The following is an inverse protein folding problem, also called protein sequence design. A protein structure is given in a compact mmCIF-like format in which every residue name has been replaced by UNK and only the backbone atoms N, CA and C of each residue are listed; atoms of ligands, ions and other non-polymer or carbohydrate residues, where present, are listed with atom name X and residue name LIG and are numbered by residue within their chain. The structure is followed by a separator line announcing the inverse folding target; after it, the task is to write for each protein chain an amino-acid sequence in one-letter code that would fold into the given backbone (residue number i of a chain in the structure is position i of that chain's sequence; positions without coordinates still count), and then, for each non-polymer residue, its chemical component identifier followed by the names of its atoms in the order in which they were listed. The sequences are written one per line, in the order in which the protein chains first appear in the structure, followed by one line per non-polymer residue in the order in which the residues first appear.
data_IF_311046639802
#
_entry.id   IF_311046639802
#
_cell.length_a   1.000
_cell.length_b   1.000
_cell.length_c   1.000
_cell.angle_alpha   90.00
_cell.angle_beta   90.00
_cell.angle_gamma   90.00
#
_symmetry.space_group_name_H-M   'P 1'
#
loop_
_entity.id
_entity.type
_entity.pdbx_description
1 polymer ?
#
# COMPACT_ATOMS: atom_id res chain seq x y z
N UNK A 1 -28.07 -29.49 -16.65
CA UNK A 1 -27.25 -30.03 -17.22
C UNK A 1 -26.63 -29.50 -19.08
N UNK A 2 -27.41 -30.45 -19.73
CA UNK A 2 -27.22 -30.07 -20.89
C UNK A 2 -27.56 -29.03 -21.56
N UNK A 3 -28.07 -28.08 -20.64
CA UNK A 3 -28.31 -26.78 -21.00
C UNK A 3 -26.79 -25.65 -21.01
N UNK A 4 -26.14 -25.97 -20.04
CA UNK A 4 -25.26 -25.26 -19.32
C UNK A 4 -23.73 -25.72 -20.57
N UNK A 5 -23.97 -26.83 -20.84
CA UNK A 5 -23.07 -27.54 -21.90
C UNK A 5 -23.45 -26.57 -23.21
N UNK A 6 -24.46 -26.33 -23.95
CA UNK A 6 -24.38 -26.17 -24.67
C UNK A 6 -24.37 -24.24 -24.98
N UNK A 7 -24.59 -23.68 -23.36
CA UNK A 7 -24.08 -22.39 -23.59
C UNK A 7 -23.09 -22.36 -23.71
N UNK A 8 -21.96 -23.34 -22.95
CA UNK A 8 -20.45 -22.59 -23.25
C UNK A 8 -19.88 -23.15 -24.11
N UNK A 9 -20.57 -23.85 -24.90
CA UNK A 9 -20.03 -24.12 -26.39
C UNK A 9 -20.76 -23.11 -27.16
N UNK A 10 -21.88 -22.23 -27.25
CA UNK A 10 -22.29 -21.47 -28.10
C UNK A 10 -21.52 -19.79 -27.71
N UNK A 11 -21.09 -20.19 -26.42
CA UNK A 11 -19.98 -18.77 -26.13
C UNK A 11 -18.60 -18.82 -26.78
N UNK A 12 -17.82 -20.35 -26.49
CA UNK A 12 -16.81 -20.59 -26.87
C UNK A 12 -16.59 -20.10 -28.41
N UNK A 13 -17.71 -20.73 -29.28
CA UNK A 13 -18.14 -20.16 -31.13
C UNK A 13 -17.90 -18.60 -31.01
N UNK A 14 -19.01 -18.40 -30.14
CA UNK A 14 -18.85 -16.68 -30.69
C UNK A 14 -17.92 -15.81 -30.33
N UNK A 15 -16.77 -16.25 -29.11
CA UNK A 15 -15.44 -15.84 -28.92
C UNK A 15 -14.62 -15.93 -30.01
N UNK A 16 -14.56 -16.86 -30.70
CA UNK A 16 -13.65 -17.99 -31.42
C UNK A 16 -12.15 -18.68 -30.42
N UNK A 17 -13.10 -18.86 -29.16
CA UNK A 17 -11.63 -18.98 -28.18
C UNK A 17 -11.11 -20.43 -28.64
N UNK A 18 -9.55 -19.96 -28.44
CA UNK A 18 -9.17 -20.99 -28.86
C UNK A 18 -9.09 -22.68 -27.37
N UNK A 19 -9.92 -23.27 -27.38
CA UNK A 19 -10.50 -24.70 -26.44
C UNK A 19 -10.21 -25.93 -27.55
N UNK A 20 -8.85 -26.31 -27.21
CA UNK A 20 -9.03 -27.84 -27.71
C UNK A 20 -9.78 -29.13 -27.12
N UNK A 21 -10.31 -28.85 -25.99
CA UNK A 21 -10.68 -29.42 -25.09
C UNK A 21 -11.39 -28.45 -24.14
N UNK A 22 -12.73 -28.65 -23.90
CA UNK A 22 -13.65 -28.16 -22.98
C UNK A 22 -13.49 -28.63 -21.48
N UNK A 23 -12.55 -27.72 -20.87
CA UNK A 23 -12.39 -27.68 -18.97
C UNK A 23 -13.38 -27.18 -18.32
N UNK A 24 -13.53 -27.13 -17.01
CA UNK A 24 -14.37 -26.94 -16.09
C UNK A 24 -13.98 -25.16 -16.29
N UNK A 25 -12.91 -24.65 -16.63
CA UNK A 25 -12.20 -23.21 -16.41
C UNK A 25 -12.88 -22.49 -17.51
N UNK A 26 -13.61 -22.84 -18.78
CA UNK A 26 -13.78 -22.50 -20.21
C UNK A 26 -15.46 -22.08 -19.95
N UNK A 27 -16.34 -22.42 -18.65
CA UNK A 27 -17.30 -21.62 -18.59
C UNK A 27 -17.60 -20.08 -18.74
N UNK A 28 -18.15 -19.70 -18.84
CA UNK A 28 -18.73 -18.33 -19.18
C UNK A 28 -19.53 -17.83 -18.00
N UNK A 29 -19.12 -17.13 -16.64
CA UNK A 29 -20.10 -16.72 -15.87
C UNK A 29 -20.21 -15.43 -16.45
N UNK A 30 -19.54 -14.78 -16.64
CA UNK A 30 -20.06 -13.66 -17.43
C UNK A 30 -21.36 -13.70 -17.69
N UNK A 31 -21.80 -14.91 -18.75
CA UNK A 31 -23.25 -15.37 -19.05
C UNK A 31 -24.23 -14.92 -18.27
N UNK A 32 -25.01 -14.47 -17.55
CA UNK A 32 -26.16 -14.32 -16.74
C UNK A 32 -26.89 -15.60 -16.73
N UNK A 33 -27.65 -16.09 -17.84
CA UNK A 33 -27.75 -17.21 -18.21
C UNK A 33 -27.48 -18.39 -17.50
N UNK A 34 -25.94 -18.54 -18.32
CA UNK A 34 -25.32 -19.52 -17.37
C UNK A 34 -24.94 -19.88 -15.84
N UNK A 35 -24.94 -18.23 -15.55
CA UNK A 35 -24.32 -18.46 -14.01
C UNK A 35 -25.82 -18.79 -13.17
N UNK A 36 -26.95 -18.19 -13.48
CA UNK A 36 -28.37 -18.56 -12.76
C UNK A 36 -28.85 -19.46 -13.31
N UNK A 37 -28.35 -20.57 -14.23
CA UNK A 37 -28.89 -21.73 -14.47
C UNK A 37 -27.66 -22.57 -13.68
N UNK A 38 -26.51 -22.00 -13.23
CA UNK A 38 -25.73 -22.99 -12.56
C UNK A 38 -26.22 -22.68 -10.80
N UNK A 39 -25.98 -22.01 -10.68
CA UNK A 39 -26.70 -21.25 -9.03
C UNK A 39 -27.92 -21.70 -8.50
N UNK A 40 -29.00 -21.51 -9.57
CA UNK A 40 -30.46 -21.88 -9.64
C UNK A 40 -30.12 -23.68 -9.26
N UNK A 41 -29.51 -24.25 -9.86
CA UNK A 41 -29.87 -26.21 -9.70
C UNK A 41 -29.40 -26.62 -8.71
N UNK A 42 -28.14 -25.96 -8.18
CA UNK A 42 -27.25 -26.66 -7.14
C UNK A 42 -28.01 -25.68 -5.61
N UNK A 43 -29.03 -24.53 -5.84
CA UNK A 43 -29.65 -24.25 -4.24
C UNK A 43 -28.16 -23.28 -3.54
N UNK A 44 -27.74 -22.60 -4.83
CA UNK A 44 -26.22 -22.04 -3.67
C UNK A 44 -26.42 -20.10 -4.24
N UNK A 45 -27.72 -19.79 -4.13
CA UNK A 45 -28.15 -18.56 -4.79
C UNK A 45 -27.12 -17.78 -3.32
N UNK A 46 -26.62 -18.34 -2.31
CA UNK A 46 -25.74 -17.28 -1.89
C UNK A 46 -24.26 -17.08 -1.94
N UNK A 47 -24.13 -17.99 -3.32
CA UNK A 47 -22.34 -18.10 -3.71
C UNK A 47 -22.30 -17.13 -5.37
N UNK A 48 -23.57 -15.95 -5.71
CA UNK A 48 -23.40 -15.25 -6.13
C UNK A 48 -22.52 -13.95 -6.03
N UNK A 49 -22.68 -13.44 -4.84
CA UNK A 49 -21.57 -12.61 -4.61
C UNK A 49 -20.45 -12.84 -4.78
N UNK A 50 -20.31 -13.65 -4.81
CA UNK A 50 -18.44 -14.33 -5.14
C UNK A 50 -18.06 -14.01 -6.59
N UNK A 51 -19.22 -14.74 -7.08
CA UNK A 51 -19.20 -14.97 -8.81
C UNK A 51 -19.01 -13.30 -9.49
N UNK A 52 -19.82 -12.05 -8.99
CA UNK A 52 -19.97 -10.90 -9.28
C UNK A 52 -18.48 -10.06 -8.89
N UNK A 53 -17.92 -10.30 -7.54
CA UNK A 53 -16.73 -9.74 -6.97
C UNK A 53 -15.58 -10.80 -7.30
N UNK A 54 -15.30 -11.87 -7.61
CA UNK A 54 -14.15 -12.30 -7.75
C UNK A 54 -13.96 -13.02 -8.69
N UNK A 55 -14.83 -13.21 -10.01
CA UNK A 55 -14.86 -14.44 -10.80
C UNK A 55 -15.34 -13.94 -12.38
N UNK A 56 -16.18 -13.27 -12.54
CA UNK A 56 -16.42 -13.07 -13.63
C UNK A 56 -17.54 -11.49 -13.43
N UNK A 57 -17.66 -10.54 -13.56
CA UNK A 57 -18.28 -9.59 -13.55
C UNK A 57 -20.16 -9.80 -14.23
N UNK A 58 -21.28 -9.76 -14.04
CA UNK A 58 -22.49 -9.60 -14.71
C UNK A 58 -22.77 -8.27 -14.91
N UNK A 59 -22.01 -7.34 -13.82
CA UNK A 59 -22.77 -6.20 -14.25
C UNK A 59 -21.98 -4.79 -14.74
N UNK A 60 -20.69 -5.37 -15.39
CA UNK A 60 -20.00 -4.88 -16.63
C UNK A 60 -18.77 -3.91 -16.00
N UNK A 61 -17.87 -4.01 -14.34
CA UNK A 61 -17.22 -3.88 -14.28
C UNK A 61 -16.30 -5.36 -13.82
N UNK A 62 -14.85 -4.80 -13.60
CA UNK A 62 -13.81 -6.10 -13.69
C UNK A 62 -13.90 -6.90 -12.37
N UNK A 63 -14.34 -8.01 -12.31
CA UNK A 63 -14.00 -8.67 -11.17
C UNK A 63 -12.68 -8.76 -11.15
N UNK A 64 -12.24 -9.30 -9.16
CA UNK A 64 -10.76 -9.53 -9.19
C UNK A 64 -9.82 -10.14 -9.68
N UNK A 65 -10.60 -11.55 -10.36
CA UNK A 65 -9.80 -12.28 -11.20
C UNK A 65 -9.33 -11.73 -12.73
N UNK A 66 -10.24 -10.69 -12.70
CA UNK A 66 -10.16 -10.17 -14.38
C UNK A 66 -9.33 -8.56 -14.25
N UNK A 67 -9.43 -8.03 -12.93
CA UNK A 67 -8.08 -7.24 -12.46
C UNK A 67 -7.09 -7.99 -12.53
N UNK A 68 -6.64 -9.02 -11.64
CA UNK A 68 -4.95 -9.50 -11.64
C UNK A 68 -4.89 -10.32 -13.22
N UNK A 69 -5.63 -10.56 -13.98
CA UNK A 69 -5.66 -11.21 -15.15
C UNK A 69 -4.89 -9.80 -16.02
N UNK A 70 -5.45 -8.82 -15.92
CA UNK A 70 -4.54 -7.32 -16.56
C UNK A 70 -3.77 -6.60 -16.16
N UNK A 71 -3.15 -7.18 -14.69
CA UNK A 71 -2.53 -6.51 -14.03
C UNK A 71 -0.98 -7.65 -14.30
N UNK A 72 -1.24 -8.68 -14.67
CA UNK A 72 -0.39 -9.29 -15.07
C UNK A 72 -0.91 -10.30 -16.25
N UNK A 73 -0.90 -10.02 -17.30
CA UNK A 73 -1.28 -10.45 -18.77
C UNK A 73 -0.53 -11.51 -19.30
N UNK A 74 -1.59 -13.01 -19.45
CA UNK A 74 -0.71 -13.92 -19.90
C UNK A 74 0.00 -13.98 -21.78
N UNK A 75 1.29 -14.53 -22.13
CA UNK A 75 1.46 -13.89 -23.12
C UNK A 75 0.75 -14.31 -24.56
N UNK A 76 0.27 -15.72 -24.01
CA UNK A 76 -1.12 -15.84 -24.90
C UNK A 76 -2.54 -15.31 -25.24
N UNK A 77 -2.68 -14.48 -24.05
CA UNK A 77 -4.21 -14.16 -23.88
C UNK A 77 -4.88 -14.54 -23.40
N UNK A 78 -4.64 -15.89 -22.37
CA UNK A 78 -5.14 -16.20 -21.28
C UNK A 78 -5.34 -15.96 -20.44
N UNK A 79 -7.09 -15.96 -19.52
CA UNK A 79 -7.43 -15.35 -18.46
C UNK A 79 -6.97 -16.12 -17.30
N UNK A 80 -6.04 -16.55 -17.13
CA UNK A 80 -5.39 -17.74 -16.38
C UNK A 80 -5.98 -17.51 -15.01
N UNK A 81 -6.02 -16.23 -14.23
CA UNK A 81 -6.85 -16.39 -12.73
C UNK A 81 -8.06 -16.46 -12.78
N UNK A 82 -8.92 -16.20 -13.73
CA UNK A 82 -10.25 -16.29 -13.72
C UNK A 82 -10.45 -17.93 -14.33
N UNK A 83 -9.39 -18.55 -15.32
CA UNK A 83 -9.59 -20.20 -15.16
C UNK A 83 -9.06 -20.93 -13.81
N UNK A 84 -8.38 -20.45 -13.14
CA UNK A 84 -7.76 -21.14 -11.74
C UNK A 84 -8.95 -21.05 -11.28
N UNK A 85 -9.81 -19.55 -10.57
CA UNK A 85 -10.22 -18.77 -9.99
C UNK A 85 -12.08 -19.55 -10.51
N UNK A 86 -12.34 -19.67 -11.49
CA UNK A 86 -13.96 -20.88 -12.22
C UNK A 86 -13.80 -22.05 -11.77
N UNK A 87 -12.46 -22.61 -11.20
CA UNK A 87 -11.96 -24.46 -11.22
C UNK A 87 -12.34 -24.23 -9.58
N UNK A 88 -11.82 -23.67 -8.84
CA UNK A 88 -12.44 -23.97 -7.48
C UNK A 88 -13.54 -23.14 -7.00
N UNK A 89 -14.13 -22.72 -7.53
CA UNK A 89 -15.46 -22.46 -7.75
C UNK A 89 -16.48 -23.52 -7.83
N UNK A 90 -16.67 -24.03 -9.30
CA UNK A 90 -17.05 -25.18 -9.51
C UNK A 90 -17.17 -26.73 -8.67
N UNK A 91 -15.66 -26.75 -8.10
CA UNK A 91 -15.96 -27.52 -6.97
C UNK A 91 -16.23 -27.16 -5.63
N UNK A 92 -16.59 -25.82 -4.88
CA UNK A 92 -17.27 -25.68 -4.21
C UNK A 92 -18.65 -26.47 -4.36
N UNK A 93 -19.20 -25.59 -5.60
CA UNK A 93 -20.82 -26.14 -5.85
C UNK A 93 -21.30 -27.46 -5.35
N UNK A 94 -20.09 -28.54 -6.48
CA UNK A 94 -20.30 -30.08 -6.07
C UNK A 94 -20.46 -30.86 -4.50
N UNK A 95 -19.84 -29.84 -3.50
CA UNK A 95 -20.13 -30.03 -1.99
C UNK A 95 -20.61 -29.07 -1.29
N UNK A 96 -21.84 -28.39 -2.11
CA UNK A 96 -22.48 -27.19 -1.54
C UNK A 96 -23.51 -28.01 -0.44
N UNK A 97 -23.06 -27.70 0.90
CA UNK A 97 -24.07 -28.29 1.87
C UNK A 97 -23.22 -29.12 2.86
N UNK A 98 -22.08 -30.18 2.32
CA UNK A 98 -20.86 -31.33 2.74
C UNK A 98 -20.50 -30.31 3.95
N UNK A 99 -19.65 -29.30 3.95
CA UNK A 99 -18.56 -28.72 4.39
C UNK A 99 -17.77 -29.00 3.67
N UNK A 100 -16.36 -28.39 4.66
CA UNK A 100 -14.99 -29.05 4.21
C UNK A 100 -14.61 -30.20 4.83
N UNK A 101 -14.78 -31.39 5.45
CA UNK A 101 -14.91 -32.42 5.57
C UNK A 101 -15.06 -33.31 4.63
N UNK A 102 -16.04 -32.72 3.74
CA UNK A 102 -16.23 -34.20 2.35
C UNK A 102 -15.50 -33.83 1.35
N UNK A 103 -15.24 -34.92 1.29
CA UNK A 103 -14.48 -35.13 -0.40
C UNK A 103 -14.73 -34.08 -1.48
N UNK A 104 -16.26 -33.91 -1.84
CA UNK A 104 -16.44 -33.45 -2.58
C UNK A 104 -16.47 -31.85 -2.64
N UNK A 105 -16.18 -31.73 -1.68
CA UNK A 105 -16.15 -29.66 -1.35
C UNK A 105 -14.80 -29.22 -1.75
N UNK A 106 -14.42 -27.97 -2.33
CA UNK A 106 -13.26 -27.96 -2.51
C UNK A 106 -12.47 -28.50 -3.84
N UNK A 107 -11.36 -28.14 -3.92
CA UNK A 107 -9.92 -28.55 -4.99
C UNK A 107 -8.76 -28.87 -4.39
N UNK A 108 -8.15 -30.25 -4.35
CA UNK A 108 -6.97 -30.11 -3.82
C UNK A 108 -5.98 -29.01 -5.12
N UNK A 109 -4.44 -28.11 -4.79
CA UNK A 109 -3.93 -27.70 -5.68
C UNK A 109 -3.59 -28.02 -7.26
N UNK A 110 -3.13 -29.94 -6.78
CA UNK A 110 -2.92 -30.35 -7.49
C UNK A 110 -4.08 -30.80 -8.83
N UNK A 111 -5.08 -31.23 -8.74
CA UNK A 111 -6.41 -31.02 -9.23
C UNK A 111 -6.72 -30.01 -9.84
N UNK A 112 -6.35 -28.33 -9.28
CA UNK A 112 -6.44 -27.42 -10.18
C UNK A 112 -5.75 -27.72 -11.25
N UNK A 113 -4.33 -27.71 -10.91
CA UNK A 113 -3.34 -27.75 -12.50
C UNK A 113 -3.70 -29.08 -13.22
N UNK A 114 -4.60 -29.90 -12.97
CA UNK A 114 -5.09 -30.55 -13.72
C UNK A 114 -6.20 -30.79 -14.78
N UNK A 115 -7.11 -30.12 -14.38
CA UNK A 115 -8.65 -29.51 -14.54
C UNK A 115 -7.97 -28.15 -15.15
N UNK A 116 -7.43 -27.19 -15.60
CA UNK A 116 -7.06 -26.37 -16.41
C UNK A 116 -5.64 -26.42 -17.26
N UNK A 117 -5.41 -27.71 -17.34
CA UNK A 117 -4.08 -27.96 -17.90
C UNK A 117 -4.34 -27.95 -19.33
N UNK A 118 -4.22 -27.12 -20.90
CA UNK A 118 -4.76 -26.96 -21.74
C UNK A 118 -2.98 -26.82 -22.79
N UNK A 119 -3.02 -26.78 -24.12
CA UNK A 119 -1.60 -26.47 -24.47
C UNK A 119 -1.57 -24.71 -24.51
N UNK A 120 -0.37 -24.22 -24.18
CA UNK A 120 -0.35 -22.85 -23.66
C UNK A 120 -0.20 -22.57 -22.09
N UNK A 121 -0.85 -23.55 -21.57
CA UNK A 121 -1.05 -23.56 -19.90
C UNK A 121 0.38 -24.31 -19.08
N UNK A 122 0.96 -23.84 -18.48
CA UNK A 122 1.91 -24.70 -17.59
C UNK A 122 1.61 -24.77 -16.63
N UNK A 123 1.81 -25.68 -15.97
CA UNK A 123 1.28 -25.82 -14.26
C UNK A 123 1.92 -25.17 -13.20
N UNK A 124 3.24 -24.30 -12.87
CA UNK A 124 4.02 -23.48 -12.59
C UNK A 124 3.17 -22.29 -13.05
N UNK A 125 2.44 -21.78 -14.05
CA UNK A 125 1.83 -20.68 -14.03
C UNK A 125 0.71 -20.61 -13.29
N UNK A 126 -0.34 -21.52 -13.04
CA UNK A 126 -0.92 -22.21 -12.36
C UNK A 126 -1.11 -22.20 -11.01
N UNK A 127 0.00 -22.38 -10.63
CA UNK A 127 0.33 -22.47 -9.22
C UNK A 127 0.72 -21.38 -8.70
N UNK A 128 1.30 -20.25 -9.58
CA UNK A 128 1.92 -18.98 -8.84
C UNK A 128 0.29 -18.25 -9.42
N UNK A 129 -0.53 -18.41 -10.10
CA UNK A 129 -1.56 -17.72 -10.11
C UNK A 129 -3.11 -18.10 -8.77
N UNK A 130 -2.74 -19.39 -8.10
CA UNK A 130 -3.53 -19.55 -6.86
C UNK A 130 -3.15 -18.99 -6.05
N UNK A 131 -1.36 -19.06 -5.72
CA UNK A 131 -0.87 -18.08 -4.67
C UNK A 131 -1.51 -16.40 -4.87
N UNK A 132 -1.40 -16.33 -5.64
CA UNK A 132 -1.95 -14.91 -6.47
C UNK A 132 -3.27 -14.36 -5.64
N UNK A 133 -4.13 -15.43 -6.01
CA UNK A 133 -5.47 -15.47 -5.57
C UNK A 133 -6.18 -15.43 -4.68
N UNK A 134 -5.47 -15.89 -3.52
CA UNK A 134 -5.08 -16.25 -2.22
C UNK A 134 -4.78 -14.79 -1.58
N UNK A 135 -3.79 -14.06 -2.55
CA UNK A 135 -4.29 -12.72 -1.84
C UNK A 135 -4.88 -11.49 -2.57
N UNK A 136 -5.44 -11.76 -3.31
CA UNK A 136 -6.47 -10.50 -4.22
C UNK A 136 -7.49 -10.59 -4.59
N UNK A 137 -8.27 -12.09 -4.23
CA UNK A 137 -9.75 -12.32 -3.91
C UNK A 137 -9.91 -12.55 -2.72
N UNK A 138 -11.38 -11.92 -2.79
CA UNK A 138 -12.04 -12.02 -1.01
C UNK A 138 -12.83 -13.28 -0.44
N UNK A 139 -13.23 -13.78 -1.34
CA UNK A 139 -13.98 -15.09 -1.18
C UNK A 139 -12.76 -16.43 -1.29
N UNK A 140 -11.86 -16.17 -1.72
CA UNK A 140 -10.77 -17.57 -1.98
C UNK A 140 -9.93 -17.85 -1.11
N UNK A 141 -10.30 -19.23 -0.20
CA UNK A 141 -9.79 -20.25 0.78
C UNK A 141 -8.91 -20.93 0.47
N UNK A 142 -7.74 -21.42 1.15
CA UNK A 142 -7.12 -22.33 1.37
C UNK A 142 -6.94 -23.09 3.18
N UNK A 143 -7.57 -24.30 2.78
CA UNK A 143 -7.81 -24.89 3.99
C UNK A 143 -6.44 -25.68 4.17
N UNK A 144 -5.17 -25.27 5.28
CA UNK A 144 -4.14 -26.08 5.85
C UNK A 144 -4.59 -27.66 6.03
N UNK A 145 -5.37 -27.59 6.77
CA UNK A 145 -5.56 -29.02 7.31
C UNK A 145 -6.11 -29.95 6.53
N UNK A 146 -7.22 -29.52 5.15
CA UNK A 146 -7.89 -30.56 4.19
C UNK A 146 -6.82 -30.39 3.00
N UNK A 147 -5.97 -29.31 3.01
CA UNK A 147 -5.00 -29.23 1.62
C UNK A 147 -5.79 -28.69 0.63
N UNK A 148 -6.74 -28.05 0.62
CA UNK A 148 -7.86 -27.29 -0.34
C UNK A 148 -8.01 -25.82 -0.28
N UNK A 149 -8.01 -25.22 -1.75
CA UNK A 149 -8.85 -24.20 -2.30
C UNK A 149 -10.30 -24.51 -1.96
N UNK A 150 -10.53 -23.49 -1.42
CA UNK A 150 -12.71 -23.44 -1.79
C UNK A 150 -13.18 -21.25 -1.97
N UNK A 151 -14.37 -21.94 -2.38
CA UNK A 151 -15.02 -20.52 -2.16
C UNK A 151 -15.57 -20.48 -0.86
N UNK A 152 -15.16 -19.63 -0.29
CA UNK A 152 -16.09 -19.13 1.08
C UNK A 152 -17.07 -18.17 1.27
N UNK A 153 -18.16 -18.28 1.70
CA UNK A 153 -19.17 -16.86 1.74
C UNK A 153 -19.16 -16.23 2.66
N UNK A 154 -17.85 -16.08 3.63
CA UNK A 154 -17.46 -15.03 4.77
C UNK A 154 -16.19 -14.40 3.28
N UNK A 155 -16.46 -12.81 3.54
CA UNK A 155 -15.39 -11.83 2.53
C UNK A 155 -14.28 -11.80 3.65
N UNK A 156 -13.35 -11.49 2.91
CA UNK A 156 -12.46 -11.40 3.90
C UNK A 156 -11.96 -10.13 4.48
N UNK A 157 -12.45 -9.62 5.54
CA UNK A 157 -12.31 -8.13 5.95
C UNK A 157 -11.20 -7.59 6.29
N UNK A 158 -10.15 -8.50 6.46
CA UNK A 158 -8.69 -7.63 5.91
C UNK A 158 -8.38 -7.24 4.23
N UNK A 159 -9.02 -7.80 3.73
CA UNK A 159 -8.48 -7.43 2.28
C UNK A 159 -9.56 -6.21 1.83
N UNK A 160 -10.98 -6.53 2.23
CA UNK A 160 -11.58 -5.22 1.48
C UNK A 160 -11.31 -4.27 2.79
N UNK A 161 -10.79 -4.36 3.78
CA UNK A 161 -10.09 -2.80 4.66
C UNK A 161 -8.70 -2.77 3.61
N UNK A 162 -8.24 -3.67 3.32
CA UNK A 162 -6.71 -3.25 2.57
C UNK A 162 -7.15 -2.53 1.46
N UNK A 163 -8.02 -3.31 0.61
CA UNK A 163 -8.23 -2.27 -0.85
C UNK A 163 -8.91 -1.28 -0.71
N UNK A 164 -10.47 -1.21 0.28
CA UNK A 164 -10.58 0.63 0.60
C UNK A 164 -9.87 1.45 1.00
N UNK A 165 -8.22 0.76 1.93
CA UNK A 165 -7.43 2.04 2.37
C UNK A 165 -6.07 2.30 1.02
N UNK A 166 -6.10 0.99 0.05
CA UNK A 166 -5.02 1.16 -1.17
C UNK A 166 -6.13 2.93 -2.04
N UNK A 167 -7.66 2.33 -2.29
CA UNK A 167 -8.38 3.49 -3.07
C UNK A 167 -8.69 4.49 -2.16
N UNK A 168 -8.22 4.46 -0.94
CA UNK A 168 -8.50 6.03 -0.09
C UNK A 168 -7.15 6.75 -0.23
N UNK A 169 -5.89 5.92 -0.26
CA UNK A 169 -4.12 6.65 -1.00
C UNK A 169 -4.71 7.27 -1.71
N UNK A 170 -4.25 8.52 -2.08
CA UNK A 170 -3.91 9.39 -2.81
C UNK A 170 -5.69 9.98 -3.41
N UNK A 171 -6.47 9.99 -2.39
CA UNK A 171 -7.46 10.75 -2.80
C UNK A 171 -7.79 12.13 -1.97
N UNK A 172 -7.39 13.20 -2.99
CA UNK A 172 -7.30 14.42 -2.55
C UNK A 172 -8.48 14.91 -1.68
N UNK A 173 -9.90 14.43 -2.23
CA UNK A 173 -10.94 14.26 -1.50
C UNK A 173 -11.00 14.86 -0.15
N UNK A 174 -10.58 13.45 0.15
CA UNK A 174 -10.55 12.44 1.75
C UNK A 174 -10.04 13.59 2.89
N UNK A 175 -8.48 13.94 2.26
CA UNK A 175 -7.89 15.01 2.97
C UNK A 175 -8.27 16.18 3.11
N UNK A 176 -9.03 16.75 2.18
CA UNK A 176 -9.42 17.81 2.12
C UNK A 176 -10.71 17.90 3.27
N UNK A 177 -11.50 16.51 3.22
CA UNK A 177 -12.85 16.36 3.57
C UNK A 177 -12.08 16.26 5.19
N UNK A 178 -11.16 15.66 5.64
CA UNK A 178 -10.65 15.55 6.97
C UNK A 178 -9.62 16.75 7.39
N UNK A 179 -9.13 17.79 6.49
CA UNK A 179 -8.63 18.86 7.16
C UNK A 179 -9.91 19.85 7.34
N UNK A 180 -10.78 19.77 6.35
CA UNK A 180 -12.02 20.61 6.68
C UNK A 180 -12.83 20.67 7.84
N UNK A 181 -12.67 19.30 8.17
CA UNK A 181 -13.46 18.86 9.50
C UNK A 181 -12.54 18.94 10.73
N UNK A 182 -11.01 18.86 10.53
CA UNK A 182 -10.36 18.98 11.64
C UNK A 182 -10.33 21.15 11.82
N UNK A 183 -10.58 21.61 10.85
CA UNK A 183 -10.40 22.87 10.76
C UNK A 183 -11.76 23.48 11.71
N UNK A 184 -12.82 22.65 11.64
CA UNK A 184 -14.18 23.33 12.21
C UNK A 184 -14.51 23.04 13.55
N UNK A 185 -13.61 22.09 14.45
CA UNK A 185 -13.35 21.39 15.69
C UNK A 185 -12.64 22.29 16.31
N UNK A 186 -11.42 22.87 15.81
CA UNK A 186 -10.24 23.85 16.56
C UNK A 186 -10.64 25.06 15.64
N UNK A 187 -11.38 26.34 16.07
CA UNK A 187 -11.39 27.54 15.82
C UNK A 187 -10.82 28.32 16.67
N UNK A 188 -9.74 29.01 15.53
CA UNK A 188 -9.08 29.86 15.71
C UNK A 188 -10.16 31.12 16.67
N UNK A 189 -9.32 31.40 17.90
CA UNK A 189 -9.67 32.70 18.66
C UNK A 189 -11.30 31.60 20.00
N UNK A 190 -11.36 30.96 19.91
CA UNK A 190 -12.12 29.84 20.93
C UNK A 190 -11.10 29.76 22.50
N UNK A 191 -10.30 29.62 22.01
CA UNK A 191 -9.03 29.88 23.47
C UNK A 191 -7.81 30.94 23.48
N UNK A 192 -7.29 31.24 24.39
CA UNK A 192 -5.96 32.04 24.54
C UNK A 192 -4.61 31.31 23.78
N UNK A 193 -5.20 30.38 23.19
CA UNK A 193 -4.02 29.61 22.33
C UNK A 193 -4.04 30.25 20.81
N UNK A 194 -3.27 30.00 20.66
CA UNK A 194 -2.43 30.54 18.67
C UNK A 194 -2.71 28.75 18.57
N UNK A 195 -3.30 28.84 17.36
CA UNK A 195 -3.93 27.29 16.23
C UNK A 195 -2.90 27.11 15.49
N UNK A 196 -2.02 26.68 15.55
CA UNK A 196 -1.98 25.70 14.33
C UNK A 196 -2.33 24.58 13.35
N UNK A 197 -2.66 24.41 12.60
CA UNK A 197 -3.23 23.87 11.94
C UNK A 197 -2.88 22.91 10.94
N UNK A 198 -2.70 21.49 10.84
CA UNK A 198 -1.70 20.67 10.00
C UNK A 198 -0.38 20.56 10.55
N UNK A 199 0.20 20.18 11.49
CA UNK A 199 1.53 20.00 11.88
C UNK A 199 1.49 18.30 12.19
N UNK A 200 2.65 17.82 10.97
CA UNK A 200 3.48 16.63 10.73
C UNK A 200 4.12 16.20 11.26
N UNK A 201 5.10 17.65 11.95
CA UNK A 201 6.54 16.97 12.59
C UNK A 201 6.63 18.34 14.33
N UNK A 202 7.01 18.10 15.39
CA UNK A 202 7.65 18.65 16.01
C UNK A 202 7.96 20.42 15.61
N UNK A 203 9.04 20.25 14.95
CA UNK A 203 9.07 21.44 14.05
C UNK A 203 8.63 22.32 12.99
N UNK A 204 7.75 21.97 12.89
CA UNK A 204 6.47 23.00 12.31
C UNK A 204 5.95 23.76 13.45
N UNK A 205 6.16 23.48 14.13
CA UNK A 205 5.85 24.68 15.87
C UNK A 205 6.34 25.17 16.11
N UNK A 206 6.68 26.98 15.76
CA UNK A 206 7.29 27.97 16.41
C UNK A 206 8.21 27.76 18.10
N UNK A 207 9.67 27.73 18.53
CA UNK A 207 10.26 27.76 19.36
C UNK A 207 9.38 28.73 19.87
N UNK A 208 9.03 30.42 19.73
CA UNK A 208 8.81 31.54 20.28
C UNK A 208 7.74 32.12 19.78
N UNK A 209 6.63 31.58 20.44
CA UNK A 209 5.05 32.13 20.59
C UNK A 209 4.77 33.24 21.79
N UNK A 210 4.38 34.05 21.24
CA UNK A 210 3.56 35.20 22.26
C UNK A 210 2.73 35.11 23.06
N UNK A 211 1.99 33.66 22.45
CA UNK A 211 0.85 32.71 23.59
C UNK A 211 1.49 30.96 22.99
N UNK A 212 0.76 30.47 23.92
CA UNK A 212 0.27 29.02 24.09
C UNK A 212 0.17 28.78 22.85
N UNK A 213 0.56 27.80 22.28
CA UNK A 213 0.77 27.39 20.66
C UNK A 213 -0.16 25.96 20.88
N UNK A 214 -1.50 25.74 20.17
CA UNK A 214 -1.81 24.29 19.95
C UNK A 214 -1.87 24.12 18.82
N UNK A 215 -1.31 22.55 18.27
CA UNK A 215 -0.84 22.34 17.13
C UNK A 215 -1.75 21.00 17.10
N UNK A 216 -3.43 20.68 16.54
CA UNK A 216 -3.75 19.35 16.21
C UNK A 216 -2.72 18.77 15.06
N UNK A 217 -2.29 17.66 15.08
CA UNK A 217 -1.50 16.40 14.57
C UNK A 217 -2.14 16.13 13.16
N UNK A 218 -1.62 16.15 11.67
CA UNK A 218 -2.27 15.85 10.83
C UNK A 218 -2.45 14.41 10.55
N UNK A 219 -4.23 14.09 10.83
CA UNK A 219 -4.19 12.58 10.63
C UNK A 219 -3.88 11.43 9.68
N UNK A 220 -3.63 12.23 8.85
CA UNK A 220 -2.62 11.41 7.73
C UNK A 220 -0.75 11.52 8.11
N UNK A 221 -0.50 12.16 8.94
CA UNK A 221 1.14 11.97 9.65
C UNK A 221 1.42 10.57 9.96
N UNK A 222 2.68 10.41 9.41
CA UNK A 222 3.02 8.97 9.92
C UNK A 222 2.81 8.90 11.17
N UNK A 223 3.17 7.64 11.97
CA UNK A 223 3.26 7.58 12.85
C UNK A 223 4.11 8.45 13.85
N UNK A 224 3.98 9.30 15.00
CA UNK A 224 4.60 10.17 15.54
C UNK A 224 4.78 9.63 17.22
N UNK A 225 5.98 9.72 17.30
CA UNK A 225 6.39 9.67 18.91
C UNK A 225 6.01 10.63 20.08
N UNK A 226 4.94 10.73 20.80
CA UNK A 226 4.76 12.02 21.29
C UNK A 226 5.75 12.59 22.69
N UNK A 227 7.11 11.74 22.54
CA UNK A 227 8.45 11.91 23.26
C UNK A 227 8.97 13.08 22.71
N UNK A 228 8.72 12.81 21.10
CA UNK A 228 9.69 14.16 20.23
C UNK A 228 9.12 15.24 20.42
N UNK A 229 7.93 15.42 20.63
CA UNK A 229 7.19 16.39 21.01
C UNK A 229 7.03 17.30 22.08
N UNK A 230 8.04 16.69 23.16
CA UNK A 230 8.28 17.04 24.47
C UNK A 230 9.22 17.47 24.81
N UNK A 231 9.60 18.30 25.02
CA UNK A 231 11.36 18.95 25.25
C UNK A 231 11.17 19.28 26.74
N UNK A 232 11.49 17.85 27.03
CA UNK A 232 12.06 17.62 28.62
C UNK A 232 13.51 18.24 28.67
N UNK A 233 13.66 19.25 29.66
CA UNK A 233 14.81 19.44 30.28
C UNK A 233 16.23 19.38 30.01
N UNK A 234 16.19 17.94 29.13
CA UNK A 234 17.65 18.21 28.62
C UNK A 234 18.08 18.34 27.42
N UNK A 235 18.43 19.79 27.57
CA UNK A 235 19.26 20.53 26.37
C UNK A 235 20.45 19.52 25.74
N UNK A 236 20.21 18.98 24.90
CA UNK A 236 21.05 18.85 23.55
C UNK A 236 21.05 19.24 22.57
N UNK A 237 22.72 18.98 21.80
CA UNK A 237 22.17 19.93 20.38
C UNK A 237 21.74 18.53 19.65
N UNK A 238 21.12 18.08 18.63
CA UNK A 238 20.38 17.89 17.92
C UNK A 238 21.51 17.45 16.18
N UNK A 239 21.41 16.23 15.90
CA UNK A 239 21.91 16.18 14.86
C UNK A 239 21.54 16.38 13.73
N UNK A 240 22.43 16.05 12.26
CA UNK A 240 21.68 16.61 11.52
C UNK A 240 20.59 15.34 10.54
N UNK A 241 21.30 14.09 11.37
CA UNK A 241 20.10 12.95 10.70
C UNK A 241 18.90 13.15 11.29
N UNK A 242 18.52 14.15 12.32
CA UNK A 242 17.37 14.28 13.01
C UNK A 242 16.74 14.72 12.83
N UNK A 243 16.98 15.88 11.22
CA UNK A 243 16.58 16.78 10.41
C UNK A 243 15.71 16.46 8.69
N UNK A 244 14.51 16.95 9.01
CA UNK A 244 14.03 16.44 7.60
C UNK A 244 15.12 17.35 6.67
N UNK A 245 15.03 16.26 5.28
CA UNK A 245 16.09 16.86 4.33
C UNK A 245 15.60 17.93 3.82
N UNK A 246 14.53 18.13 3.53
CA UNK A 246 13.93 19.80 2.74
C UNK A 246 14.08 20.51 3.74
N UNK A 247 14.67 20.75 5.13
CA UNK A 247 14.90 21.87 5.76
C UNK A 247 16.61 21.93 6.06
N UNK A 248 17.31 20.82 5.59
CA UNK A 248 18.54 21.01 4.89
C UNK A 248 18.83 21.63 3.74
N UNK A 249 18.04 21.22 2.61
CA UNK A 249 17.85 21.93 1.66
C UNK A 249 17.54 23.06 0.71
N UNK A 250 16.41 23.24 2.14
CA UNK A 250 15.66 25.00 2.21
C UNK A 250 15.84 25.33 3.29
N UNK A 251 17.08 26.16 4.26
CA UNK A 251 17.08 25.92 5.60
C UNK A 251 16.07 28.13 5.96
N UNK A 252 15.99 27.47 7.36
CA UNK A 252 15.15 28.86 7.68
C UNK A 252 15.47 29.56 8.73
N UNK A 253 16.60 28.94 9.84
CA UNK A 253 17.11 29.06 10.35
C UNK A 253 18.59 29.37 10.50
N UNK A 254 19.18 29.52 10.99
CA UNK A 254 20.91 29.88 11.60
C UNK A 254 21.37 27.95 11.53
N UNK A 255 20.52 27.71 12.58
CA UNK A 255 20.54 26.41 13.07
C UNK A 255 20.92 25.39 12.19
N UNK A 256 19.11 25.73 11.50
CA UNK A 256 19.40 24.47 9.88
C UNK A 256 20.04 24.82 8.82
N UNK A 257 20.86 26.37 8.96
CA UNK A 257 22.36 26.00 8.05
C UNK A 257 23.35 25.92 8.03
N UNK A 258 23.82 25.79 10.15
CA UNK A 258 24.74 24.74 10.18
C UNK A 258 24.48 23.23 9.87
N UNK A 259 23.40 22.68 10.63
CA UNK A 259 22.79 21.54 10.45
C UNK A 259 23.23 20.72 9.05
N UNK A 260 22.67 21.66 8.06
CA UNK A 260 23.32 21.88 6.38
C UNK A 260 24.29 21.60 6.51
N UNK A 261 25.47 22.01 6.64
CA UNK A 261 26.87 22.43 6.35
C UNK A 261 27.45 20.99 6.86
N UNK A 262 26.99 20.85 8.09
CA UNK A 262 27.69 19.53 8.84
C UNK A 262 27.28 18.30 7.76
N UNK A 263 25.78 18.50 7.19
CA UNK A 263 25.67 17.22 6.46
C UNK A 263 25.98 17.71 4.98
N UNK A 264 26.30 18.95 4.41
CA UNK A 264 27.26 18.40 3.30
C UNK A 264 28.91 18.05 3.39
N UNK A 265 29.24 18.42 4.60
CA UNK A 265 30.57 17.62 4.85
C UNK A 265 30.72 16.82 4.65
N UNK A 266 29.79 15.44 5.22
CA UNK A 266 29.67 13.94 5.19
C UNK A 266 29.45 13.51 3.70
N UNK A 267 28.62 14.02 2.99
CA UNK A 267 28.46 13.98 1.88
C UNK A 267 29.71 14.04 1.11
N UNK A 268 29.96 15.22 0.81
CA UNK A 268 31.54 15.52 -0.25
C UNK A 268 32.28 16.42 0.03
N UNK A 269 32.81 16.43 1.63
CA UNK A 269 34.26 16.78 2.10
C UNK A 269 33.45 18.48 2.15
N UNK A 270 35.33 19.08 1.85
CA UNK A 270 35.38 20.59 2.21
C UNK A 270 34.59 21.21 0.23
N UNK A 271 34.80 20.97 -0.31
CA UNK A 271 34.44 21.71 -1.71
C UNK A 271 32.60 21.69 -1.45
N UNK A 272 32.01 20.74 -1.16
CA UNK A 272 30.50 20.23 -0.85
C UNK A 272 30.22 21.11 -0.09
N UNK A 273 30.86 21.52 1.33
CA UNK A 273 30.31 22.08 2.34
C UNK A 273 30.40 23.64 2.28
N UNK A 274 31.61 24.47 1.08
CA UNK A 274 31.70 25.68 0.99
C UNK A 274 30.98 26.20 0.26
N UNK A 275 30.72 25.28 -1.54
CA UNK A 275 29.58 25.86 -1.75
C UNK A 275 28.19 25.85 -1.15
N UNK A 276 28.16 24.86 -0.05
CA UNK A 276 26.49 24.94 0.45
C UNK A 276 26.72 26.37 1.51
N UNK A 277 27.75 26.61 1.77
CA UNK A 277 27.69 28.05 2.75
C UNK A 277 27.72 29.10 1.69
N UNK A 278 28.39 28.91 0.87
CA UNK A 278 27.85 30.08 -0.42
C UNK A 278 26.53 29.91 -0.78
N UNK A 279 25.79 28.90 -0.91
CA UNK A 279 24.79 29.09 -1.47
C UNK A 279 23.56 29.45 -0.36
N UNK A 280 23.79 29.34 0.76
CA UNK A 280 22.41 28.96 1.84
C UNK A 280 22.80 30.24 2.96
N UNK A 281 24.36 30.54 2.90
CA UNK A 281 24.88 31.40 4.19
C UNK A 281 25.90 32.40 3.99
N UNK A 282 25.82 32.77 2.50
CA UNK A 282 26.53 34.06 1.91
C UNK A 282 26.92 35.30 2.76
N UNK A 283 25.75 35.70 3.21
CA UNK A 283 25.31 36.95 4.18
C UNK A 283 25.84 36.52 5.55
N UNK A 284 25.70 35.53 5.82
CA UNK A 284 25.83 35.03 7.64
C UNK A 284 27.08 33.87 7.65
N UNK A 285 27.88 34.11 6.86
CA UNK A 285 28.86 32.86 6.82
C UNK A 285 29.74 32.84 8.22
N UNK A 286 30.40 33.71 8.24
CA UNK A 286 30.55 33.81 9.65
C UNK A 286 30.63 33.27 11.21
N UNK A 287 29.19 33.71 11.15
CA UNK A 287 28.07 33.53 12.57
C UNK A 287 27.41 31.83 12.24
N UNK A 288 27.32 31.56 10.66
CA UNK A 288 27.15 29.83 10.53
C UNK A 288 29.23 29.21 11.16
N UNK A 289 29.73 29.97 11.08
CA UNK A 289 30.96 29.47 11.75
C UNK A 289 31.36 29.41 12.61
N UNK A 290 31.08 30.48 13.35
CA UNK A 290 30.77 30.71 14.63
C UNK A 290 30.45 29.33 15.46
N UNK A 291 28.92 29.11 14.91
CA UNK A 291 27.91 28.49 15.15
C UNK A 291 28.87 26.59 15.29
N UNK A 292 29.36 26.36 14.11
CA UNK A 292 29.92 25.01 13.92
C UNK A 292 31.40 25.12 15.04
N UNK A 293 31.72 26.19 15.81
CA UNK A 293 32.90 26.14 16.57
C UNK A 293 32.30 26.02 17.93
N UNK A 294 31.09 26.30 18.44
CA UNK A 294 30.23 26.06 19.67
C UNK A 294 29.63 24.72 18.93
N UNK A 295 29.40 24.03 18.44
CA UNK A 295 28.88 23.19 18.19
C UNK A 295 29.89 21.48 18.17
N UNK A 296 31.35 22.62 17.80
CA UNK A 296 32.31 21.52 17.78
C UNK A 296 32.78 21.12 19.23
N UNK A 297 32.85 22.12 20.12
CA UNK A 297 32.80 22.37 21.73
C UNK A 297 31.88 21.44 22.41
N UNK A 298 31.05 21.72 22.10
CA UNK A 298 29.70 21.04 22.99
C UNK A 298 29.31 19.68 22.58
N UNK A 299 29.24 19.05 21.38
CA UNK A 299 28.66 17.92 20.81
C UNK A 299 29.18 16.79 21.57
N UNK A 300 28.65 15.96 22.07
CA UNK A 300 28.38 14.85 23.23
C UNK A 300 29.71 13.65 22.42
N UNK A 301 29.85 13.53 21.41
CA UNK A 301 30.29 12.69 20.22
C UNK A 301 31.98 12.82 20.23
N UNK A 302 33.23 12.36 20.65
CA UNK A 302 34.21 12.75 20.09
C UNK A 302 34.41 12.58 18.35
N UNK A 303 34.05 11.74 17.85
CA UNK A 303 33.88 11.17 16.37
C UNK A 303 33.14 12.74 15.91
N UNK A 304 32.17 13.11 16.51
CA UNK A 304 30.89 14.64 15.89
C UNK A 304 32.48 15.64 16.29
N UNK A 305 33.03 16.24 17.33
CA UNK A 305 34.07 16.58 17.31
C UNK A 305 35.14 16.89 16.61
N UNK A 306 35.92 15.85 16.01
CA UNK A 306 36.68 15.47 15.03
C UNK A 306 36.04 16.03 13.59
N UNK A 307 34.85 15.48 13.38
CA UNK A 307 34.44 16.15 12.03
C UNK A 307 33.87 17.37 11.57
N UNK A 308 33.40 17.86 13.16
CA UNK A 308 33.46 19.67 12.81
C UNK A 308 34.66 20.22 13.21
N UNK A 309 35.85 19.84 13.92
CA UNK A 309 36.62 20.94 13.69
C UNK A 309 37.97 20.68 12.25
N UNK A 310 37.21 19.07 11.54
CA UNK A 310 38.23 18.79 10.15
C UNK A 310 37.58 19.96 9.26
N UNK A 311 36.34 19.93 9.50
CA UNK A 311 35.50 20.79 8.77
C UNK A 311 35.58 22.51 8.59
N UNK A 312 35.90 23.17 10.19
CA UNK A 312 36.39 24.22 10.22
C UNK A 312 37.82 24.58 9.74
N UNK A 313 38.66 23.51 9.80
CA UNK A 313 40.07 23.62 9.00
C UNK A 313 39.90 23.75 7.69
N UNK A 314 39.56 22.71 7.45
CA UNK A 314 39.40 23.08 5.74
C UNK A 314 38.57 23.99 5.15
N UNK A 315 37.40 25.22 5.78
CA UNK A 315 36.98 26.21 5.98
C UNK A 315 37.63 27.40 5.89
N UNK A 316 39.12 27.12 6.59
CA UNK A 316 39.76 28.41 7.18
C UNK A 316 39.81 28.53 8.47
N UNK A 317 39.52 28.19 9.13
CA UNK A 317 39.64 28.60 10.94
C UNK A 317 40.09 27.32 11.58
#
# INVERSE_FOLDING_TARGET
MLRILALSVANLWRRQAAAPMIHACHLDLRDPRLADELVSRTDSAELMPIVNADIGDLKAEDSNAALADRANAHPDGFPLHEYAWKTVFLHRLAGFGDGLASNVFGIAKQDVLFATAFPGMTPPQVETTLDALRSHAYYLRYSETEGRYYASTGVSINRVLADIRRALRGNTRVTDLLNETSRKVVKAGALNFEILSEVELPECIPDKGAKATLAPIALDSPPVKPEDFIAGSKLRLALPEERHGARLTAPQTDWNRLQGLIAAYRDGNIPVTRAYLQTHAAENAERILDLLEVWAAEARDPDLKKQARAALYGLGR
#
